data_IF_398940773774
#
_entry.id   IF_398940773774
#
_cell.length_a   1.000
_cell.length_b   1.000
_cell.length_c   1.000
_cell.angle_alpha   90.00
_cell.angle_beta   90.00
_cell.angle_gamma   90.00
#
_symmetry.space_group_name_H-M   'P 1'
#
loop_
_entity.id
_entity.type
_entity.pdbx_description
1 polymer ?
#
# COMPACT_ATOMS: atom_id res chain seq x y z
N UNK A 1 -9.83 8.48 -8.26
CA UNK A 1 -10.86 8.63 -7.15
C UNK A 1 -9.99 9.32 -6.47
N UNK A 2 -10.69 10.03 -5.43
CA UNK A 2 -10.34 11.34 -4.22
C UNK A 2 -11.09 12.41 -4.08
N UNK A 3 -11.52 12.28 -2.54
CA UNK A 3 -12.08 13.29 -2.14
C UNK A 3 -11.25 14.15 -1.26
N UNK A 4 -11.67 15.54 -0.86
CA UNK A 4 -10.69 15.98 0.16
C UNK A 4 -10.46 15.43 1.20
N UNK A 5 -9.37 15.03 1.57
CA UNK A 5 -9.18 14.24 2.75
C UNK A 5 -7.76 14.75 3.56
N UNK A 6 -7.50 14.92 4.92
CA UNK A 6 -6.68 14.97 5.52
C UNK A 6 -6.67 13.95 6.67
N UNK A 7 -5.57 13.18 6.44
CA UNK A 7 -5.57 11.92 7.50
C UNK A 7 -4.14 11.27 8.40
N UNK A 8 -4.51 11.37 9.13
CA UNK A 8 -3.20 10.99 9.72
C UNK A 8 -2.76 9.45 9.64
N UNK A 9 -1.35 9.50 9.40
CA UNK A 9 -1.13 7.44 9.24
C UNK A 9 -0.43 7.58 10.12
N UNK A 10 -1.24 6.35 11.09
CA UNK A 10 -0.18 5.51 12.10
C UNK A 10 0.74 4.33 11.84
N UNK A 11 0.23 4.19 10.29
CA UNK A 11 1.40 2.57 10.37
C UNK A 11 1.30 2.63 8.15
N UNK A 12 2.45 2.72 7.97
CA UNK A 12 2.68 1.91 6.49
C UNK A 12 2.82 1.05 6.38
N UNK A 13 2.17 -0.11 5.64
CA UNK A 13 2.27 -1.66 5.67
C UNK A 13 2.98 -2.18 3.98
N UNK A 14 3.80 -1.56 3.59
CA UNK A 14 4.69 -1.82 2.37
C UNK A 14 5.27 -3.30 1.89
N UNK A 15 4.77 -3.49 0.69
CA UNK A 15 5.16 -4.71 0.41
C UNK A 15 5.99 -4.07 -0.57
N UNK A 16 7.31 -5.04 -0.55
CA UNK A 16 8.62 -4.50 -1.57
C UNK A 16 8.16 -5.15 -2.73
N UNK A 17 8.10 -4.26 -3.64
CA UNK A 17 8.25 -5.07 -5.55
C UNK A 17 9.04 -5.52 -5.96
N UNK A 18 10.34 -5.59 -5.30
CA UNK A 18 11.72 -6.46 -6.37
C UNK A 18 11.62 -7.70 -5.87
N UNK A 19 11.29 -7.82 -3.93
CA UNK A 19 11.20 -8.86 -3.20
C UNK A 19 10.28 -9.86 -3.66
N UNK A 20 9.04 -8.78 -4.04
CA UNK A 20 7.61 -9.57 -4.19
C UNK A 20 7.15 -9.95 -5.79
N UNK A 21 8.48 -9.53 -6.79
CA UNK A 21 8.55 -10.24 -7.91
C UNK A 21 9.21 -11.49 -8.43
N UNK A 22 10.34 -11.94 -7.32
CA UNK A 22 10.66 -12.55 -7.50
C UNK A 22 10.14 -14.23 -6.48
N UNK A 23 9.25 -14.07 -6.22
CA UNK A 23 8.51 -14.96 -5.29
C UNK A 23 7.84 -15.92 -6.59
N UNK A 24 7.49 -17.13 -6.05
CA UNK A 24 7.00 -18.13 -6.76
C UNK A 24 5.37 -17.98 -6.90
N UNK A 25 4.67 -18.31 -7.66
CA UNK A 25 2.78 -18.14 -7.68
C UNK A 25 2.12 -18.59 -6.33
N UNK A 26 2.95 -19.30 -5.86
CA UNK A 26 2.30 -19.86 -4.49
C UNK A 26 2.47 -19.01 -3.70
N UNK A 27 3.41 -18.39 -3.17
CA UNK A 27 4.50 -17.04 -2.26
C UNK A 27 3.65 -16.10 -2.23
N UNK A 28 3.14 -15.48 -3.46
CA UNK A 28 2.10 -14.35 -3.82
C UNK A 28 1.27 -14.60 -3.23
N UNK A 29 0.54 -15.39 -3.23
CA UNK A 29 -0.75 -15.98 -2.71
C UNK A 29 -0.73 -15.80 -1.14
N UNK A 30 0.34 -16.62 -0.54
CA UNK A 30 0.91 -16.29 0.62
C UNK A 30 0.79 -15.37 1.12
N UNK A 31 1.59 -14.17 0.43
CA UNK A 31 1.60 -12.67 1.05
C UNK A 31 0.73 -12.10 0.84
N UNK A 32 -0.51 -12.27 0.02
CA UNK A 32 -2.07 -11.65 -0.39
C UNK A 32 -2.94 -12.31 1.61
N UNK A 33 -2.52 -13.63 1.66
CA UNK A 33 -3.24 -14.22 3.21
C UNK A 33 -2.32 -13.51 4.41
N UNK A 34 -1.42 -12.95 4.45
CA UNK A 34 -0.86 -12.18 5.54
C UNK A 34 -1.40 -10.81 5.63
N UNK A 35 -1.22 -10.22 4.40
CA UNK A 35 -2.15 -9.06 4.41
C UNK A 35 -3.28 -8.83 5.20
N UNK A 36 -4.04 -10.50 5.01
CA UNK A 36 -5.90 -10.22 5.44
C UNK A 36 -5.09 -10.27 7.10
N UNK A 37 -3.79 -10.85 7.99
CA UNK A 37 -3.46 -11.21 9.07
C UNK A 37 -3.27 -9.63 9.95
N UNK A 38 -2.50 -8.87 8.89
CA UNK A 38 -2.13 -7.31 9.43
C UNK A 38 -3.28 -6.60 9.26
N UNK A 39 -4.10 -6.99 8.16
CA UNK A 39 -5.42 -5.92 8.65
C UNK A 39 -6.27 -6.10 9.48
N UNK A 40 -6.79 -7.59 10.09
CA UNK A 40 -7.02 -7.77 11.13
C UNK A 40 -6.95 -7.07 12.54
N UNK A 41 -5.05 -7.40 11.88
CA UNK A 41 -4.36 -6.83 14.02
C UNK A 41 -4.39 -4.79 13.68
N UNK A 42 -4.56 -4.39 12.62
CA UNK A 42 -4.32 -2.73 12.92
C UNK A 42 -5.76 -2.36 12.45
N UNK A 43 -7.13 -2.75 12.58
CA UNK A 43 -8.32 -2.79 12.06
C UNK A 43 -8.71 -1.48 12.22
N UNK A 44 -8.44 -0.46 13.72
CA UNK A 44 -8.56 0.70 14.25
C UNK A 44 -7.55 1.68 13.88
N UNK A 45 -6.46 1.44 13.54
CA UNK A 45 -5.65 2.48 13.12
C UNK A 45 -5.55 3.33 11.71
N UNK A 46 -4.99 3.76 11.22
CA UNK A 46 -4.80 4.75 10.23
C UNK A 46 -3.87 4.19 9.56
N UNK A 47 -4.17 2.95 8.58
CA UNK A 47 -3.22 2.28 7.87
C UNK A 47 -3.10 2.54 6.27
N UNK A 48 -1.74 3.18 5.91
CA UNK A 48 -1.75 3.13 4.34
C UNK A 48 -0.80 2.03 3.72
N UNK A 49 -1.38 1.16 3.37
CA UNK A 49 -1.21 -0.28 2.32
C UNK A 49 -0.46 0.12 1.09
N UNK A 50 0.89 0.00 0.63
CA UNK A 50 1.27 0.25 0.18
C UNK A 50 2.00 -0.63 -0.66
N UNK A 51 1.73 -0.91 -2.46
CA UNK A 51 2.19 -2.26 -3.04
C UNK A 51 2.79 -2.34 -4.40
N UNK A 52 3.31 -3.20 -4.93
CA UNK A 52 3.28 -3.53 -6.40
C UNK A 52 2.04 -4.02 -7.40
N UNK A 53 1.62 -3.14 -8.50
CA UNK A 53 0.51 -3.46 -9.54
C UNK A 53 -0.86 -3.69 -9.10
N UNK A 54 -1.30 -4.52 -9.56
CA UNK A 54 -2.71 -4.60 -9.32
C UNK A 54 -3.23 -5.61 -8.45
N UNK A 55 -3.77 -4.59 -7.56
CA UNK A 55 -4.36 -5.32 -5.99
C UNK A 55 -5.63 -6.00 -6.73
N UNK A 56 -5.94 -7.16 -6.36
CA UNK A 56 -7.07 -7.92 -6.68
C UNK A 56 -7.01 -8.87 -7.66
N UNK A 57 -5.94 -8.91 -8.30
CA UNK A 57 -5.91 -9.52 -9.58
C UNK A 57 -5.72 -10.80 -9.52
N UNK A 58 -6.38 -11.96 -10.43
CA UNK A 58 -6.25 -13.29 -10.43
C UNK A 58 -5.29 -13.62 -11.46
N UNK A 59 -4.05 -12.96 -11.77
CA UNK A 59 -3.14 -12.98 -12.14
C UNK A 59 -1.75 -12.46 -11.61
N UNK A 60 -0.99 -13.46 -10.27
CA UNK A 60 -0.12 -12.54 -9.55
C UNK A 60 0.89 -11.97 -10.34
N UNK A 61 1.29 -12.01 -11.50
CA UNK A 61 2.62 -11.50 -11.94
C UNK A 61 2.63 -9.74 -12.22
N UNK A 62 1.18 -9.47 -12.37
CA UNK A 62 0.49 -8.11 -12.50
C UNK A 62 0.42 -7.27 -11.10
N UNK A 63 0.46 -8.00 -9.93
CA UNK A 63 -0.10 -7.43 -8.42
C UNK A 63 0.10 -8.66 -7.69
N UNK A 64 -0.78 -7.75 -6.58
CA UNK A 64 -1.23 -8.85 -5.01
C UNK A 64 -2.61 -9.60 -5.58
N UNK A 65 -2.86 -10.90 -5.34
CA UNK A 65 -3.92 -11.51 -5.84
C UNK A 65 -4.74 -11.62 -4.15
N UNK A 66 -5.33 -10.46 -3.70
CA UNK A 66 -5.93 -10.25 -2.08
C UNK A 66 -7.10 -10.23 -3.00
N UNK A 67 -8.07 -11.15 -1.78
CA UNK A 67 -9.48 -10.84 -1.70
C UNK A 67 -9.50 -9.35 -1.52
N UNK A 68 -10.87 -8.60 -1.15
CA UNK A 68 -11.19 -7.22 -0.46
C UNK A 68 -10.92 -7.91 0.83
N UNK A 69 -11.74 -8.41 1.44
CA UNK A 69 -11.66 -9.21 2.83
C UNK A 69 -10.43 -8.96 3.21
N UNK A 70 -9.29 -9.11 2.68
CA UNK A 70 -8.09 -8.79 3.68
C UNK A 70 -7.05 -7.64 3.80
N UNK A 71 -7.66 -6.44 3.42
CA UNK A 71 -7.40 -5.13 2.97
C UNK A 71 -8.72 -3.77 3.32
N UNK A 72 -9.97 -4.52 3.81
CA UNK A 72 -11.14 -3.78 4.47
C UNK A 72 -10.70 -3.00 5.16
N UNK A 73 -10.07 -2.80 5.88
CA UNK A 73 -9.87 -2.18 7.15
C UNK A 73 -8.55 -1.26 7.14
N UNK A 74 -7.90 -1.06 5.51
CA UNK A 74 -6.95 -0.20 5.10
C UNK A 74 -7.65 1.28 5.36
N UNK A 75 -6.77 2.31 5.46
CA UNK A 75 -7.41 3.79 5.32
C UNK A 75 -7.06 4.22 4.23
N UNK A 76 -5.83 3.66 3.61
CA UNK A 76 -5.35 4.10 2.34
C UNK A 76 -4.94 3.40 1.74
N UNK A 77 -5.27 2.95 0.08
CA UNK A 77 -4.35 1.85 -0.90
C UNK A 77 -3.61 2.53 -1.87
N UNK A 78 -2.62 2.39 -1.90
CA UNK A 78 -1.36 2.92 -3.14
C UNK A 78 -1.16 1.88 -3.44
N UNK A 79 -1.67 1.63 -5.48
CA UNK A 79 -0.81 0.87 -5.91
C UNK A 79 0.25 1.84 -6.41
N UNK A 80 1.21 1.01 -6.80
CA UNK A 80 2.82 1.61 -7.42
C UNK A 80 2.83 0.61 -8.80
N UNK A 81 2.97 1.68 -9.40
CA UNK A 81 3.11 1.00 -11.10
C UNK A 81 4.98 1.22 -10.77
N UNK A 82 5.35 -0.07 -10.69
CA UNK A 82 6.93 -0.06 -10.89
C UNK A 82 7.66 -0.48 -12.34
N UNK A 83 8.47 -0.04 -12.69
CA UNK A 83 8.70 -0.03 -14.28
C UNK A 83 10.46 -0.97 -14.02
N UNK A 84 9.77 -2.34 -13.74
CA UNK A 84 11.34 -2.88 -14.13
C UNK A 84 11.17 -3.99 -15.36
N UNK A 85 12.16 -3.89 -16.56
CA UNK A 85 12.37 -5.04 -17.70
C UNK A 85 11.30 -4.81 -18.59
N UNK A 86 10.36 -3.64 -18.67
CA UNK A 86 9.86 -3.78 -20.09
C UNK A 86 8.28 -4.19 -19.57
N UNK A 87 8.15 -4.44 -18.23
CA UNK A 87 6.59 -4.77 -17.90
C UNK A 87 6.28 -3.84 -16.69
N UNK A 88 5.20 -2.56 -17.25
CA UNK A 88 4.59 -1.86 -16.77
C UNK A 88 3.64 -2.84 -16.38
N UNK A 89 2.76 -3.05 -15.52
CA UNK A 89 1.69 -3.53 -14.91
C UNK A 89 0.87 -2.47 -14.99
N UNK A 90 -0.24 -2.53 -15.87
CA UNK A 90 -1.04 -1.67 -16.02
C UNK A 90 -1.88 -1.48 -14.64
N UNK A 91 -2.09 -0.29 -13.28
CA UNK A 91 -2.77 0.02 -12.23
C UNK A 91 -4.35 -0.64 -12.45
N UNK A 92 -4.95 -0.69 -11.69
CA UNK A 92 -6.21 -1.30 -11.45
C UNK A 92 -7.29 -0.08 -11.88
N UNK A 93 -6.32 0.69 -10.81
CA UNK A 93 -7.01 2.24 -10.95
C UNK A 93 -8.47 2.32 -9.48
N UNK A 94 -8.26 0.88 -8.91
CA UNK A 94 -9.17 0.74 -8.00
C UNK A 94 -10.27 0.54 -8.56
N UNK A 95 -10.11 0.11 -10.11
CA UNK A 95 -11.34 -0.38 -10.53
C UNK A 95 -11.96 -2.23 -9.77
N UNK A 96 -11.18 -2.92 -9.85
CA UNK A 96 -11.10 -4.32 -9.44
C UNK A 96 -11.80 -4.27 -8.08
N UNK A 97 -12.03 -3.19 -6.85
CA UNK A 97 -12.78 -2.97 -5.96
C UNK A 97 -12.94 -1.53 -5.06
N UNK A 98 -14.01 -0.90 -6.15
CA UNK A 98 -14.31 0.33 -7.20
C UNK A 98 -16.03 0.75 -5.62
N UNK A 99 -16.60 -0.12 -5.93
CA UNK A 99 -17.79 -0.21 -4.91
C UNK A 99 -17.30 -0.68 -3.50
N UNK A 100 -16.35 -1.43 -3.01
CA UNK A 100 -15.84 -1.81 -1.88
C UNK A 100 -15.00 -0.90 -1.22
N UNK A 101 -13.90 -0.26 -1.95
CA UNK A 101 -13.14 1.06 -1.31
C UNK A 101 -13.78 2.11 -1.01
N UNK A 102 -15.01 2.42 -2.10
CA UNK A 102 -16.01 3.85 -1.44
C UNK A 102 -17.00 3.53 -0.26
N UNK A 103 -17.21 2.31 -0.18
CA UNK A 103 -18.18 1.81 0.67
C UNK A 103 -17.46 1.63 2.30
N UNK A 104 -16.25 1.05 2.20
CA UNK A 104 -15.57 1.15 3.02
C UNK A 104 -14.39 2.39 3.21
N UNK A 105 -14.87 3.49 2.50
CA UNK A 105 -14.25 4.75 2.86
C UNK A 105 -12.12 4.68 2.91
N UNK A 106 -12.15 3.77 2.14
CA UNK A 106 -10.39 3.32 1.86
C UNK A 106 -9.80 4.46 0.58
N UNK A 107 -9.27 5.18 0.87
CA UNK A 107 -8.64 6.17 0.14
C UNK A 107 -7.93 5.87 -1.14
N UNK A 108 -7.93 6.09 -2.48
CA UNK A 108 -7.14 5.17 -3.05
C UNK A 108 -6.05 5.86 -3.99
N UNK A 109 -5.08 5.72 -4.10
CA UNK A 109 -3.49 6.59 -4.46
C UNK A 109 -3.44 5.56 -5.65
N UNK A 110 -2.88 5.56 -7.11
CA UNK A 110 -2.46 5.52 -8.03
C UNK A 110 -0.80 6.03 -8.27
N UNK A 111 0.28 5.63 -8.08
CA UNK A 111 1.75 6.08 -8.12
C UNK A 111 2.17 5.69 -9.10
N UNK A 112 2.93 6.31 -10.11
CA UNK A 112 4.13 5.99 -11.09
C UNK A 112 5.02 6.61 -10.47
N UNK A 113 5.79 5.57 -10.41
CA UNK A 113 7.56 5.85 -10.14
C UNK A 113 8.35 6.58 -11.66
N UNK A 114 7.75 6.42 -12.75
CA UNK A 114 7.94 6.87 -14.12
C UNK A 114 7.34 8.56 -14.28
N UNK A 115 6.91 9.07 -13.78
CA UNK A 115 5.94 10.69 -13.76
C UNK A 115 7.13 11.80 -12.81
N UNK A 116 7.41 12.76 -14.34
CA UNK A 116 8.14 13.68 -13.49
C UNK A 116 7.21 14.31 -12.24
N UNK A 117 6.36 14.37 -12.54
CA UNK A 117 5.57 15.21 -11.25
C UNK A 117 4.89 14.44 -9.72
N UNK A 118 5.45 13.40 -9.94
CA UNK A 118 5.62 12.23 -8.90
C UNK A 118 6.78 12.05 -7.92
N UNK A 119 7.15 12.27 -6.47
CA UNK A 119 7.83 12.16 -5.63
C UNK A 119 7.67 11.23 -5.43
N UNK A 120 8.54 10.18 -5.40
CA UNK A 120 8.30 8.95 -4.05
C UNK A 120 9.42 8.62 -3.33
N UNK A 121 9.88 8.73 -2.50
CA UNK A 121 11.23 8.89 -1.39
C UNK A 121 10.94 7.16 -1.14
N UNK A 122 11.17 6.50 -1.93
CA UNK A 122 11.11 5.21 -1.49
C UNK A 122 12.40 4.35 -0.74
N UNK A 123 13.41 4.97 -1.04
CA UNK A 123 14.52 5.24 -0.04
C UNK A 123 14.81 5.05 1.58
N UNK A 124 13.91 6.96 1.85
CA UNK A 124 13.10 7.72 2.85
C UNK A 124 12.65 6.24 3.66
N UNK A 125 11.45 5.85 3.11
CA UNK A 125 10.72 4.99 3.46
C UNK A 125 11.44 4.04 4.09
N UNK A 126 12.19 2.98 3.02
CA UNK A 126 12.96 2.31 3.44
C UNK A 126 13.98 1.83 4.47
N UNK A 127 14.73 3.21 5.02
CA UNK A 127 15.41 3.81 5.78
C UNK A 127 14.32 3.71 7.35
N UNK A 128 13.63 3.77 7.24
CA UNK A 128 12.65 3.05 8.87
C UNK A 128 12.68 2.05 9.21
N UNK A 129 12.97 2.00 10.74
CA UNK A 129 13.18 0.56 11.04
C UNK A 129 11.52 -0.24 10.75
N UNK A 130 11.62 -1.86 10.34
CA UNK A 130 10.81 -2.43 9.99
C UNK A 130 10.36 -3.13 11.43
N UNK A 131 9.36 -2.52 11.51
CA UNK A 131 8.49 -3.30 12.92
C UNK A 131 7.57 -4.51 12.81
N UNK A 132 7.38 -4.97 11.79
CA UNK A 132 6.59 -6.51 11.39
C UNK A 132 6.47 -7.42 12.72
N UNK A 133 7.61 -7.80 13.14
CA UNK A 133 7.40 -8.38 14.11
C UNK A 133 7.38 -8.55 15.16
N UNK A 134 7.22 -6.81 15.76
CA UNK A 134 6.79 -6.61 16.87
C UNK A 134 5.39 -6.44 17.04
N UNK A 135 4.18 -5.92 15.81
CA UNK A 135 3.32 -6.00 15.14
C UNK A 135 2.44 -7.77 15.59
N UNK A 136 3.10 -8.58 14.87
CA UNK A 136 2.57 -9.87 14.40
C UNK A 136 3.82 -10.67 14.94
N UNK A 137 3.50 -11.25 16.22
CA UNK A 137 4.06 -12.04 17.13
C UNK A 137 4.18 -13.59 16.92
N UNK A 138 3.36 -14.41 15.70
CA UNK A 138 2.94 -15.97 16.30
C UNK A 138 2.56 -16.36 15.18
N UNK A 139 3.10 -15.24 13.68
CA UNK A 139 2.66 -16.34 12.48
C UNK A 139 3.91 -16.19 11.80
N UNK A 140 4.41 -16.66 10.94
CA UNK A 140 5.55 -16.55 9.54
C UNK A 140 5.17 -15.59 8.60
N UNK A 141 5.43 -14.46 9.14
CA UNK A 141 5.31 -13.58 8.08
C UNK A 141 6.42 -13.42 7.12
N UNK A 142 6.45 -13.20 6.12
CA UNK A 142 7.53 -12.68 5.32
C UNK A 142 7.63 -11.30 5.32
N UNK A 143 8.94 -11.25 6.29
CA UNK A 143 10.07 -9.85 6.49
C UNK A 143 10.32 -9.29 5.55
N UNK A 144 10.99 -10.23 4.60
CA UNK A 144 11.90 -9.13 3.72
C UNK A 144 10.72 -8.71 2.41
N UNK A 145 9.39 -9.33 2.04
CA UNK A 145 8.38 -8.89 1.26
C UNK A 145 7.95 -7.53 1.98
N UNK A 146 6.82 -8.53 3.10
CA UNK A 146 6.40 -7.46 4.13
C UNK A 146 7.26 -6.33 4.95
N UNK A 147 6.88 -4.86 5.23
CA UNK A 147 7.49 -4.42 5.69
C UNK A 147 6.33 -3.62 6.52
N UNK A 148 6.30 -3.04 7.57
CA UNK A 148 5.58 -2.22 8.71
C UNK A 148 6.51 -1.17 9.06
N UNK A 149 5.97 0.33 9.00
CA UNK A 149 6.46 1.11 9.36
C UNK A 149 5.54 1.93 10.71
N UNK A 150 5.72 2.39 11.84
CA UNK A 150 5.85 3.32 12.56
C UNK A 150 5.81 4.65 11.60
N UNK A 151 4.46 5.71 11.75
CA UNK A 151 4.73 6.76 10.86
C UNK A 151 4.30 8.06 11.69
N UNK A 152 4.53 8.12 12.96
CA UNK A 152 3.70 9.05 14.20
C UNK A 152 4.14 10.69 13.58
N UNK A 153 3.08 11.44 12.58
CA UNK A 153 3.14 12.46 12.50
C UNK A 153 3.15 12.67 10.71
N UNK A 154 2.94 11.54 10.55
CA UNK A 154 2.55 11.57 8.76
C UNK A 154 1.60 11.94 8.37
N UNK A 155 0.89 12.69 8.00
CA UNK A 155 -0.13 12.82 7.10
C UNK A 155 -0.79 13.16 5.77
N UNK A 156 -1.43 12.25 5.47
CA UNK A 156 -2.16 12.62 3.64
C UNK A 156 -2.89 13.40 3.18
N UNK A 157 -2.87 14.09 2.48
CA UNK A 157 -3.70 15.43 1.93
C UNK A 157 -3.89 15.45 0.73
N UNK A 158 -5.03 15.31 0.76
CA UNK A 158 -6.03 15.69 -0.80
C UNK A 158 -6.43 16.56 -1.27
N UNK A 159 -6.40 17.45 -2.26
CA UNK A 159 -6.88 18.76 -2.95
C UNK A 159 -7.66 18.57 -3.91
N UNK A 160 -9.19 18.04 -4.39
CA UNK A 160 -9.31 18.19 -5.35
C UNK A 160 -9.69 19.46 -6.87
N UNK A 161 -9.47 20.26 -5.76
CA UNK A 161 -9.24 21.76 -6.49
C UNK A 161 -7.97 21.62 -7.64
N UNK A 162 -6.84 21.78 -6.82
CA UNK A 162 -5.14 21.08 -7.51
C UNK A 162 -4.89 20.39 -7.54
N UNK A 163 -5.89 19.22 -7.70
CA UNK A 163 -5.32 18.14 -8.14
C UNK A 163 -4.28 17.57 -7.56
N UNK A 164 -3.78 17.73 -6.18
CA UNK A 164 -2.64 17.15 -5.53
C UNK A 164 -3.36 16.34 -4.49
N UNK A 165 -2.08 15.48 -4.58
CA UNK A 165 -1.97 14.48 -3.10
C UNK A 165 -0.74 15.15 -2.41
N UNK A 166 -0.56 14.95 -1.38
CA UNK A 166 0.60 15.15 -0.71
C UNK A 166 0.84 14.05 0.53
N UNK A 167 1.79 13.64 0.83
CA UNK A 167 2.21 12.75 2.03
C UNK A 167 3.07 12.92 2.73
N UNK A 168 2.89 13.83 3.68
CA UNK A 168 4.22 14.65 4.22
C UNK A 168 4.18 14.64 5.92
N UNK A 169 5.70 14.65 6.63
CA UNK A 169 5.15 15.04 8.20
C UNK A 169 5.14 16.55 8.22
N UNK A 170 4.30 16.65 8.85
CA UNK A 170 3.72 18.06 9.48
C UNK A 170 4.56 18.93 9.41
N UNK A 171 4.65 20.03 8.87
CA UNK A 171 6.35 20.51 9.09
C UNK A 171 6.13 22.24 10.17
N UNK A 172 4.53 21.72 11.07
CA UNK A 172 3.89 23.05 12.11
C UNK A 172 5.00 22.20 13.23
N UNK A 173 6.10 22.79 13.33
CA UNK A 173 6.99 22.95 14.28
C UNK A 173 8.16 23.93 14.26
#
# INVERSE_FOLDING_TARGET
MGGNIRLPIDYIVFVDSKEYINLSHEGKYNIARQIGIINQKLKNKNVMLMGPGRWGTSTPALGVPVHFTELCNMSVMCEIAYSNEGLMPELSYGSHFFQDLVEAGIFYVALFDNNKDIVFNEEKLKSYKNIVKEIIKETNINIDVIKIYKTKGLEIYSDITTQIVTCAYDTSL
#
